data_IF_102067972938
#
_entry.id   IF_102067972938
#
_cell.length_a   1.000
_cell.length_b   1.000
_cell.length_c   1.000
_cell.angle_alpha   90.00
_cell.angle_beta   90.00
_cell.angle_gamma   90.00
#
_symmetry.space_group_name_H-M   'P 1'
#
loop_
_entity.id
_entity.type
_entity.pdbx_description
1 polymer ?
#
# COMPACT_ATOMS: atom_id res chain seq x y z
N UNK A 1 -5.69 20.93 -33.45
CA UNK A 1 -6.41 19.93 -32.86
C UNK A 1 -6.11 20.49 -31.47
N UNK A 2 -6.41 20.77 -30.23
CA UNK A 2 -6.46 21.26 -29.01
C UNK A 2 -7.26 21.33 -28.62
N UNK A 3 -7.76 20.09 -27.93
CA UNK A 3 -8.63 19.96 -27.02
C UNK A 3 -8.42 20.51 -25.50
N UNK A 4 -9.18 21.66 -24.74
CA UNK A 4 -8.84 22.23 -23.36
C UNK A 4 -10.18 21.44 -22.79
N UNK A 5 -9.39 21.23 -21.74
CA UNK A 5 -10.14 20.59 -20.76
C UNK A 5 -10.33 21.05 -18.97
N UNK A 6 -11.32 21.47 -18.98
CA UNK A 6 -11.72 22.11 -17.75
C UNK A 6 -11.45 21.76 -16.38
N UNK A 7 -10.51 22.44 -15.32
CA UNK A 7 -10.25 21.93 -14.05
C UNK A 7 -11.17 21.37 -13.81
N UNK A 8 -10.94 20.25 -12.86
CA UNK A 8 -11.60 19.59 -12.12
C UNK A 8 -10.83 20.26 -10.46
N UNK A 9 -11.66 21.10 -9.80
CA UNK A 9 -11.10 21.04 -8.79
C UNK A 9 -11.70 19.79 -7.80
N UNK A 10 -10.77 19.35 -7.32
CA UNK A 10 -11.24 18.13 -6.40
C UNK A 10 -11.69 18.98 -5.11
N UNK A 11 -13.27 18.55 -4.85
CA UNK A 11 -13.97 18.61 -3.28
C UNK A 11 -13.61 17.54 -3.03
N UNK A 12 -12.73 17.55 -1.76
CA UNK A 12 -12.58 16.79 -0.95
C UNK A 12 -13.34 15.92 -0.45
N UNK A 13 -13.77 14.63 -0.12
CA UNK A 13 -14.76 14.41 -0.15
C UNK A 13 -15.14 13.43 1.45
N UNK A 14 -15.13 15.01 2.33
CA UNK A 14 -15.59 14.34 4.01
C UNK A 14 -16.20 13.35 4.61
N UNK A 15 -15.83 12.19 4.47
CA UNK A 15 -17.05 11.46 4.84
C UNK A 15 -17.03 10.84 6.77
N UNK A 16 -17.99 11.17 6.74
CA UNK A 16 -18.58 11.28 8.15
C UNK A 16 -18.87 10.01 8.93
N UNK A 17 -18.38 10.15 9.99
CA UNK A 17 -18.86 9.02 11.24
C UNK A 17 -19.93 9.93 12.05
N UNK A 18 -21.48 9.19 12.21
CA UNK A 18 -22.43 8.97 12.71
C UNK A 18 -22.61 8.48 14.03
N UNK A 19 -22.59 8.80 15.26
CA UNK A 19 -23.08 8.39 16.20
C UNK A 19 -24.80 8.71 16.92
N UNK A 20 -25.16 7.60 17.26
CA UNK A 20 -27.17 7.53 17.26
C UNK A 20 -27.46 7.71 18.55
N UNK A 21 -28.42 8.61 18.80
CA UNK A 21 -29.13 8.36 19.57
C UNK A 21 -29.30 7.71 21.34
N UNK A 22 -29.29 8.69 22.33
CA UNK A 22 -30.51 8.50 23.42
C UNK A 22 -31.36 9.53 23.77
N UNK A 23 -32.46 9.41 24.11
CA UNK A 23 -33.55 10.02 24.10
C UNK A 23 -33.37 11.10 24.96
N UNK A 24 -34.00 12.03 25.31
CA UNK A 24 -33.95 13.31 26.36
C UNK A 24 -35.05 12.39 27.84
N UNK A 25 -34.21 12.83 28.75
CA UNK A 25 -35.26 12.93 30.18
C UNK A 25 -34.83 14.01 30.65
N UNK A 26 -35.22 14.74 31.49
CA UNK A 26 -35.38 16.06 32.54
C UNK A 26 -34.62 15.93 33.71
N UNK A 27 -33.22 16.42 33.95
CA UNK A 27 -32.94 17.26 35.04
C UNK A 27 -31.87 17.95 34.83
N UNK A 28 -31.24 18.53 33.85
CA UNK A 28 -29.99 20.01 34.34
C UNK A 28 -30.55 20.55 35.37
N UNK A 29 -29.86 20.30 36.26
CA UNK A 29 -30.21 20.98 37.93
C UNK A 29 -28.57 20.64 38.44
N UNK A 30 -27.85 21.27 37.71
CA UNK A 30 -26.91 22.79 37.96
C UNK A 30 -25.78 23.14 37.25
N UNK A 31 -26.46 23.73 36.48
CA UNK A 31 -25.53 24.51 35.69
C UNK A 31 -25.93 26.40 36.30
N UNK A 32 -25.03 27.57 36.31
CA UNK A 32 -25.24 28.80 36.33
C UNK A 32 -26.01 29.70 37.11
N UNK A 33 -25.60 30.07 38.38
CA UNK A 33 -25.65 31.57 38.35
C UNK A 33 -27.26 32.27 38.48
N UNK A 34 -28.47 32.13 39.25
CA UNK A 34 -28.70 32.85 39.85
C UNK A 34 -29.74 34.47 39.16
N UNK A 35 -30.85 34.47 38.95
CA UNK A 35 -31.58 34.89 39.18
C UNK A 35 -32.66 34.81 38.98
N UNK A 36 -33.81 35.53 39.78
CA UNK A 36 -35.12 35.90 39.62
C UNK A 36 -36.39 34.77 39.45
N UNK A 37 -36.90 34.10 40.32
CA UNK A 37 -38.79 34.00 40.45
C UNK A 37 -38.92 33.34 41.54
N UNK A 38 -39.86 33.98 42.19
CA UNK A 38 -40.98 33.11 43.30
C UNK A 38 -42.00 31.83 42.62
N UNK A 39 -42.30 30.86 43.29
CA UNK A 39 -43.57 30.39 43.84
C UNK A 39 -43.86 29.08 43.62
N UNK A 40 -44.94 28.57 44.65
CA UNK A 40 -45.48 27.50 44.99
C UNK A 40 -45.16 26.22 45.14
N UNK A 41 -45.02 25.60 46.47
CA UNK A 41 -45.80 23.96 47.03
C UNK A 41 -45.90 23.36 46.68
N UNK A 42 -45.85 22.22 47.61
CA UNK A 42 -46.42 21.15 48.10
C UNK A 42 -46.15 19.64 47.28
N UNK A 43 -45.35 18.72 47.55
CA UNK A 43 -46.00 17.23 47.47
C UNK A 43 -44.46 16.61 47.62
N UNK A 44 -44.45 16.04 48.63
CA UNK A 44 -43.46 15.01 49.02
C UNK A 44 -43.84 13.44 48.39
N UNK A 45 -42.46 12.91 47.67
CA UNK A 45 -42.48 11.48 47.20
C UNK A 45 -41.58 11.01 47.41
N UNK A 46 -41.30 10.50 48.36
CA UNK A 46 -40.35 9.55 48.53
C UNK A 46 -39.59 8.75 47.88
N UNK A 47 -38.34 8.53 47.42
CA UNK A 47 -37.66 8.02 46.41
C UNK A 47 -37.33 6.64 46.83
N UNK A 48 -37.66 5.86 45.21
CA UNK A 48 -36.83 4.42 45.15
C UNK A 48 -36.58 4.95 43.60
N UNK A 49 -36.21 5.42 42.95
CA UNK A 49 -35.60 5.29 41.69
C UNK A 49 -34.02 4.24 41.77
N UNK A 50 -33.86 3.23 41.57
CA UNK A 50 -32.19 3.04 41.73
C UNK A 50 -31.76 3.79 40.22
N UNK A 51 -30.86 4.71 40.88
CA UNK A 51 -30.20 5.86 40.19
C UNK A 51 -29.25 4.11 40.10
N UNK A 52 -29.23 3.81 38.60
CA UNK A 52 -27.75 3.45 37.56
C UNK A 52 -27.57 4.44 36.96
N UNK A 53 -26.63 4.94 37.91
CA UNK A 53 -25.80 6.37 37.13
C UNK A 53 -25.12 6.06 35.97
N UNK A 54 -26.10 5.81 34.71
CA UNK A 54 -24.81 6.44 33.58
C UNK A 54 -24.16 7.33 33.71
N UNK A 55 -22.73 6.76 33.57
CA UNK A 55 -21.95 7.44 33.50
C UNK A 55 -21.74 8.48 31.93
N UNK A 56 -22.09 9.84 31.75
CA UNK A 56 -21.67 11.02 30.56
C UNK A 56 -20.69 11.56 30.93
N UNK A 57 -20.16 11.71 29.43
CA UNK A 57 -18.94 12.11 29.23
C UNK A 57 -18.91 13.23 28.06
N UNK A 58 -18.66 14.63 28.50
CA UNK A 58 -18.53 15.44 27.59
C UNK A 58 -17.56 16.69 27.67
N UNK A 59 -17.48 17.39 26.40
CA UNK A 59 -16.12 18.38 26.73
C UNK A 59 -16.39 19.18 27.33
N UNK A 60 -15.23 19.60 28.24
CA UNK A 60 -15.15 20.18 29.57
C UNK A 60 -15.23 21.73 28.52
N UNK A 61 -16.30 22.80 29.80
CA UNK A 61 -16.35 24.15 29.74
C UNK A 61 -15.69 24.77 29.25
N UNK A 62 -14.11 24.92 29.58
CA UNK A 62 -12.70 25.61 29.30
C UNK A 62 -12.67 25.20 27.79
N UNK A 63 -13.16 24.75 27.03
CA UNK A 63 -12.68 24.74 25.51
C UNK A 63 -14.31 23.79 24.92
N UNK A 64 -15.67 24.13 24.71
CA UNK A 64 -16.18 23.28 24.28
C UNK A 64 -16.20 22.84 23.09
N UNK A 65 -17.33 22.23 22.26
CA UNK A 65 -17.57 21.79 20.65
C UNK A 65 -17.89 23.07 19.98
N UNK A 66 -17.01 23.32 18.69
CA UNK A 66 -17.68 24.26 17.87
C UNK A 66 -18.71 24.05 17.51
N UNK A 67 -19.63 22.75 17.17
CA UNK A 67 -20.39 22.33 16.41
C UNK A 67 -21.73 21.82 17.78
N UNK A 68 -21.29 22.51 18.89
CA UNK A 68 -22.20 21.90 19.79
C UNK A 68 -22.37 20.90 20.40
N UNK A 69 -22.03 19.72 19.72
CA UNK A 69 -22.19 18.46 20.03
C UNK A 69 -20.71 18.05 21.27
N UNK A 70 -21.40 16.63 21.69
CA UNK A 70 -20.54 16.27 23.24
C UNK A 70 -19.39 15.68 23.00
N UNK A 71 -18.58 15.87 21.86
CA UNK A 71 -17.13 15.41 21.04
C UNK A 71 -16.55 16.25 20.97
N UNK A 72 -14.77 15.71 21.04
CA UNK A 72 -13.96 15.93 20.05
C UNK A 72 -13.56 15.54 18.77
N UNK A 73 -13.35 15.14 17.74
CA UNK A 73 -12.91 14.63 16.68
C UNK A 73 -11.21 14.52 16.99
N UNK A 74 -10.95 13.13 17.01
CA UNK A 74 -9.42 13.18 17.01
C UNK A 74 -9.03 13.07 15.66
N UNK A 75 -8.26 13.44 14.48
CA UNK A 75 -7.71 12.87 12.72
C UNK A 75 -6.60 12.95 13.23
N UNK A 76 -6.19 11.14 13.15
CA UNK A 76 -4.62 11.29 12.83
C UNK A 76 -4.28 11.24 11.12
N UNK A 77 -3.25 12.44 10.68
CA UNK A 77 -3.09 12.75 9.60
C UNK A 77 -2.26 11.66 8.61
N UNK A 78 -2.58 10.37 8.40
CA UNK A 78 -2.02 9.77 8.00
C UNK A 78 -1.75 9.35 6.21
N UNK A 79 -0.24 9.69 6.01
CA UNK A 79 -0.16 9.94 4.49
C UNK A 79 1.14 8.63 4.61
N UNK A 80 1.05 7.48 4.82
CA UNK A 80 2.09 6.92 4.74
C UNK A 80 1.33 6.01 4.46
N UNK A 81 2.72 5.24 3.38
CA UNK A 81 2.97 4.16 2.70
C UNK A 81 3.79 3.57 3.41
N UNK A 82 3.25 2.04 3.78
CA UNK A 82 4.34 1.06 4.26
C UNK A 82 4.12 -0.36 3.60
N UNK A 83 5.58 -0.11 3.03
CA UNK A 83 5.83 -1.51 2.43
C UNK A 83 5.71 -2.58 2.91
N UNK A 84 5.47 -3.79 2.99
CA UNK A 84 4.82 -5.12 3.47
C UNK A 84 6.73 -5.78 3.65
N UNK A 85 7.05 -6.27 4.49
CA UNK A 85 8.41 -7.18 4.03
C UNK A 85 8.55 -8.26 3.48
N UNK A 86 9.60 -8.28 2.45
CA UNK A 86 9.81 -9.38 1.96
C UNK A 86 9.84 -10.88 2.40
N UNK A 87 8.69 -11.82 1.57
CA UNK A 87 8.12 -12.54 2.42
C UNK A 87 7.58 -12.62 3.09
N UNK A 88 6.96 -11.94 3.80
CA UNK A 88 6.06 -11.67 5.07
C UNK A 88 5.09 -12.96 5.52
N UNK A 89 4.59 -13.88 4.47
CA UNK A 89 3.81 -14.45 4.45
C UNK A 89 4.66 -16.00 4.86
N UNK A 90 6.21 -15.54 4.97
CA UNK A 90 7.10 -16.96 5.20
C UNK A 90 7.31 -16.92 6.83
N UNK A 91 7.33 -15.50 7.57
CA UNK A 91 7.28 -15.15 8.98
C UNK A 91 6.22 -15.91 9.77
N UNK A 92 6.64 -16.07 10.82
CA UNK A 92 6.08 -16.77 11.91
C UNK A 92 4.53 -15.85 12.27
N UNK A 93 3.34 -16.25 12.85
CA UNK A 93 2.06 -15.66 13.40
C UNK A 93 2.88 -14.65 14.76
N UNK A 94 2.52 -13.41 15.12
CA UNK A 94 2.93 -12.54 16.06
C UNK A 94 3.84 -11.70 15.46
N UNK A 95 4.65 -12.30 14.62
CA UNK A 95 5.71 -10.99 13.52
C UNK A 95 5.44 -9.74 13.96
N UNK A 96 5.83 -8.87 14.38
CA UNK A 96 5.54 -7.39 14.08
C UNK A 96 6.42 -7.02 13.10
N UNK A 97 5.44 -6.38 11.96
CA UNK A 97 6.17 -6.12 10.57
C UNK A 97 6.25 -4.88 10.36
N UNK A 98 5.73 -3.75 10.68
CA UNK A 98 6.01 -2.61 10.80
C UNK A 98 5.33 -1.95 12.03
N UNK A 99 6.13 -1.21 12.33
CA UNK A 99 5.25 0.34 13.47
C UNK A 99 5.24 1.64 12.93
N UNK A 100 4.16 2.27 12.84
CA UNK A 100 3.76 3.77 12.99
C UNK A 100 3.64 3.88 14.21
N UNK A 101 4.03 5.64 14.52
CA UNK A 101 4.14 6.58 15.17
C UNK A 101 3.19 7.53 15.05
N UNK A 102 1.75 8.17 15.95
CA UNK A 102 1.22 8.91 15.04
C UNK A 102 0.66 9.62 15.71
N UNK A 103 1.07 10.99 15.94
CA UNK A 103 0.28 12.13 16.46
C UNK A 103 -1.08 12.78 15.90
N UNK A 104 -2.27 12.90 17.07
CA UNK A 104 -3.12 13.32 16.55
C UNK A 104 -3.44 14.45 16.87
N UNK A 105 -4.01 14.92 15.43
CA UNK A 105 -4.91 16.51 15.60
C UNK A 105 -6.39 16.13 15.77
N UNK A 106 -6.50 17.33 17.46
CA UNK A 106 -8.16 17.58 17.43
C UNK A 106 -8.66 18.73 17.04
N UNK A 107 -9.51 18.00 16.03
CA UNK A 107 -10.75 18.78 15.90
C UNK A 107 -12.23 19.40 16.30
N UNK A 108 -12.73 19.99 15.91
CA UNK A 108 -13.84 20.77 16.62
C UNK A 108 -13.46 20.76 18.17
N UNK A 109 -12.53 21.86 18.25
CA UNK A 109 -12.27 23.03 19.71
C UNK A 109 -12.85 24.17 19.33
N UNK A 110 -13.47 25.08 20.03
CA UNK A 110 -13.65 26.41 20.07
C UNK A 110 -12.65 27.05 20.32
N UNK A 111 -11.63 26.34 21.28
CA UNK A 111 -10.07 27.32 21.01
C UNK A 111 -8.84 26.50 20.59
N UNK A 112 -8.50 27.05 19.33
CA UNK A 112 -7.24 26.00 19.22
C UNK A 112 -5.96 25.89 20.15
N UNK A 113 -5.77 27.13 20.74
CA UNK A 113 -4.63 27.32 22.24
C UNK A 113 -5.00 26.69 23.03
N UNK A 114 -6.25 26.14 23.08
CA UNK A 114 -6.51 25.67 24.37
C UNK A 114 -7.05 24.16 24.63
N UNK A 115 -5.93 23.06 25.35
CA UNK A 115 -6.34 21.71 25.04
C UNK A 115 -7.62 21.46 25.27
N UNK A 116 -8.10 20.35 24.59
CA UNK A 116 -9.32 19.91 24.21
C UNK A 116 -9.46 18.48 25.92
N UNK A 117 -10.13 18.99 26.44
CA UNK A 117 -10.62 17.99 27.86
C UNK A 117 -12.02 17.33 27.84
N UNK A 118 -11.91 16.46 28.60
CA UNK A 118 -13.55 15.53 28.78
C UNK A 118 -13.66 15.69 30.25
N UNK A 119 -15.18 16.09 30.57
CA UNK A 119 -15.22 15.23 32.03
C UNK A 119 -16.44 14.50 31.95
N UNK A 120 -16.44 13.56 32.62
CA UNK A 120 -17.42 12.41 32.78
C UNK A 120 -17.95 12.49 34.16
N UNK A 121 -19.11 12.36 34.26
CA UNK A 121 -19.67 11.53 35.50
C UNK A 121 -20.09 10.78 36.11
N UNK A 122 -19.65 10.29 37.04
CA UNK A 122 -20.13 8.53 37.55
C UNK A 122 -18.25 8.15 37.98
N UNK A 123 -18.12 7.21 38.87
CA UNK A 123 -17.11 6.59 38.98
C UNK A 123 -16.97 5.94 38.25
N UNK A 124 -15.54 5.26 37.63
CA UNK A 124 -15.29 3.88 36.53
C UNK A 124 -14.36 4.26 35.88
N UNK A 125 -13.48 3.20 36.11
CA UNK A 125 -12.29 3.01 34.84
C UNK A 125 -12.55 3.00 33.65
N UNK A 126 -11.40 3.98 33.06
CA UNK A 126 -11.42 3.84 31.87
C UNK A 126 -11.23 2.78 31.19
N UNK A 127 -11.86 2.03 30.28
CA UNK A 127 -11.93 0.83 30.02
C UNK A 127 -11.74 1.30 28.42
N UNK A 128 -10.04 0.16 27.61
CA UNK A 128 -10.11 0.54 26.30
C UNK A 128 -10.32 -0.47 25.63
N UNK A 129 -10.94 -0.69 24.44
CA UNK A 129 -10.97 -2.14 23.55
C UNK A 129 -10.91 -1.44 22.00
N UNK A 130 -10.22 -2.38 21.50
CA UNK A 130 -10.05 -2.15 20.38
C UNK A 130 -11.40 -3.01 19.44
N UNK A 131 -11.77 -2.58 18.16
CA UNK A 131 -13.00 -3.72 17.20
C UNK A 131 -12.60 -4.88 17.46
N UNK A 132 -13.27 -6.07 17.40
CA UNK A 132 -13.55 -6.91 16.86
C UNK A 132 -12.99 -7.45 18.64
N UNK A 133 -13.04 -9.30 18.38
CA UNK A 133 -12.20 -10.07 19.45
C UNK A 133 -10.53 -10.17 19.30
N UNK A 134 -9.95 -9.89 20.54
CA UNK A 134 -8.69 -9.72 20.25
C UNK A 134 -8.53 -11.23 20.62
N UNK A 135 -7.11 -11.89 19.59
CA UNK A 135 -6.61 -13.01 20.08
C UNK A 135 -5.15 -13.03 20.43
N UNK A 136 -4.71 -13.55 21.40
CA UNK A 136 -3.00 -13.35 22.21
C UNK A 136 -2.63 -11.68 22.14
N UNK A 137 -3.49 -11.05 22.64
CA UNK A 137 -3.45 -9.56 22.93
C UNK A 137 -3.39 -8.51 21.15
N UNK A 138 -3.94 -8.98 20.31
CA UNK A 138 -3.74 -8.85 18.78
C UNK A 138 -5.21 -8.47 18.50
N UNK A 139 -5.70 -7.10 18.03
CA UNK A 139 -6.93 -7.08 17.53
C UNK A 139 -6.94 -7.31 15.86
N UNK A 140 -8.26 -8.09 15.72
CA UNK A 140 -8.14 -8.16 13.92
C UNK A 140 -8.36 -6.94 13.30
N UNK A 141 -7.89 -6.76 12.14
CA UNK A 141 -8.07 -5.61 11.10
C UNK A 141 -9.16 -5.53 9.85
N UNK A 142 -9.05 -5.16 9.25
CA UNK A 142 -9.63 -5.08 7.99
C UNK A 142 -9.04 -6.09 6.99
N UNK A 143 -7.73 -6.31 7.25
CA UNK A 143 -7.34 -6.96 6.19
C UNK A 143 -6.96 -8.16 7.00
N UNK A 144 -7.28 -9.59 6.06
CA UNK A 144 -7.05 -10.87 6.45
C UNK A 144 -5.45 -10.92 6.85
N UNK A 145 -4.95 -11.98 7.90
CA UNK A 145 -3.87 -12.13 8.07
C UNK A 145 -3.19 -11.28 9.10
N UNK A 146 -3.25 -9.90 9.11
CA UNK A 146 -2.83 -8.63 9.50
C UNK A 146 -4.20 -8.38 10.54
N UNK A 147 -3.17 -8.45 11.98
CA UNK A 147 -3.42 -7.49 13.38
C UNK A 147 -3.21 -6.40 13.68
N UNK A 148 -3.50 -5.57 14.54
CA UNK A 148 -3.20 -4.49 15.17
C UNK A 148 -3.29 -4.49 16.70
N UNK A 149 -1.64 -4.02 17.59
CA UNK A 149 -1.74 -3.80 18.40
C UNK A 149 -0.91 -2.71 18.77
N UNK A 150 -1.84 -1.77 19.68
CA UNK A 150 -1.37 -0.15 19.84
C UNK A 150 -0.74 -0.40 21.52
N UNK A 151 -0.06 1.30 21.37
CA UNK A 151 0.26 1.02 22.98
C UNK A 151 0.55 2.75 22.55
N UNK A 152 -0.12 3.40 23.90
CA UNK A 152 -0.05 4.25 24.27
C UNK A 152 0.88 4.85 25.60
N UNK A 153 1.45 6.45 25.55
CA UNK A 153 2.11 6.91 26.92
C UNK A 153 0.92 7.05 27.92
N UNK A 154 1.25 6.32 28.77
CA UNK A 154 0.15 6.47 30.68
C UNK A 154 -0.48 5.13 30.74
N UNK A 155 -1.29 4.84 29.59
CA UNK A 155 -1.87 4.00 29.57
C UNK A 155 -1.31 2.43 29.35
N UNK A 156 -0.27 1.95 28.38
CA UNK A 156 0.12 1.13 28.40
C UNK A 156 -0.41 0.34 26.63
N UNK A 157 -0.49 -0.95 26.20
CA UNK A 157 -0.50 -1.51 25.08
C UNK A 157 -1.56 -2.23 25.34
N UNK A 158 -2.68 -1.92 24.34
CA UNK A 158 -3.94 -2.54 24.02
C UNK A 158 -3.59 -3.28 22.53
N UNK A 159 -4.56 -4.86 23.09
CA UNK A 159 -5.08 -5.12 23.81
C UNK A 159 -4.51 -5.24 25.31
N UNK A 160 -4.77 -4.57 26.57
CA UNK A 160 -3.98 -5.00 27.87
C UNK A 160 -5.25 -5.51 28.81
N UNK A 161 -4.63 -6.53 29.53
CA UNK A 161 -5.63 -7.02 30.92
C UNK A 161 -6.13 -5.61 31.79
N UNK A 162 -5.53 -4.77 32.19
CA UNK A 162 -5.27 -4.24 33.11
C UNK A 162 -4.60 -2.30 32.65
N UNK A 163 -5.49 -1.08 32.33
CA UNK A 163 -5.24 0.03 32.39
C UNK A 163 -5.45 0.62 34.15
N UNK A 164 -5.05 0.41 34.70
CA UNK A 164 -5.41 1.46 36.15
C UNK A 164 -5.41 2.85 36.07
N UNK A 165 -6.08 3.42 36.05
CA UNK A 165 -6.20 4.78 36.01
C UNK A 165 -7.11 5.51 37.26
N UNK A 166 -7.07 6.23 38.15
CA UNK A 166 -7.65 6.50 39.24
C UNK A 166 -8.52 7.75 39.12
N UNK A 167 -9.76 8.07 40.01
CA UNK A 167 -10.52 8.42 39.80
C UNK A 167 -10.99 10.37 39.25
N UNK A 168 -9.83 10.88 38.74
CA UNK A 168 -9.71 11.82 37.97
C UNK A 168 -9.19 11.77 36.58
N UNK A 169 -9.43 12.31 35.58
CA UNK A 169 -8.46 12.04 34.29
C UNK A 169 -8.54 13.33 33.86
N UNK A 170 -7.75 13.83 33.17
CA UNK A 170 -7.00 14.37 32.03
C UNK A 170 -7.26 13.72 30.61
N UNK A 171 -8.06 13.59 29.95
CA UNK A 171 -8.03 12.69 28.07
C UNK A 171 -6.67 13.17 27.81
N UNK A 172 -5.68 11.91 27.63
CA UNK A 172 -4.28 12.11 27.41
C UNK A 172 -4.70 12.81 26.03
N UNK A 173 -3.59 14.23 26.29
CA UNK A 173 -3.46 14.92 25.20
C UNK A 173 -3.17 14.82 24.01
N UNK A 174 -4.57 15.22 23.28
CA UNK A 174 -4.71 15.53 21.43
C UNK A 174 -3.51 16.44 20.56
N UNK A 175 -2.29 16.40 21.12
CA UNK A 175 -1.35 16.70 20.77
C UNK A 175 0.23 16.41 21.15
N UNK A 176 -0.01 15.37 22.07
CA UNK A 176 1.49 15.21 23.03
C UNK A 176 1.02 13.54 23.34
N UNK A 177 0.04 13.00 23.08
CA UNK A 177 -0.39 11.52 23.12
C UNK A 177 -0.12 10.59 21.95
N UNK A 178 1.40 10.37 21.48
CA UNK A 178 1.48 9.30 20.68
C UNK A 178 1.33 8.11 20.97
N UNK A 179 0.27 7.50 20.03
CA UNK A 179 -0.32 6.22 19.28
C UNK A 179 0.82 5.36 18.48
N UNK A 180 1.18 4.72 18.89
CA UNK A 180 2.09 3.62 18.45
C UNK A 180 1.15 2.56 18.02
N UNK A 181 1.25 1.91 16.87
CA UNK A 181 0.29 0.95 16.13
C UNK A 181 1.92 -0.34 15.65
N UNK A 182 1.88 -1.00 16.29
CA UNK A 182 2.49 -2.59 15.61
C UNK A 182 1.49 -2.93 14.56
N UNK A 183 1.62 -3.37 13.34
CA UNK A 183 1.11 -4.11 12.40
C UNK A 183 1.75 -5.52 12.47
N UNK A 184 0.87 -6.29 13.07
CA UNK A 184 0.93 -8.31 13.21
C UNK A 184 0.45 -9.04 12.38
N UNK A 185 1.50 -10.22 12.19
CA UNK A 185 1.20 -11.25 11.46
C UNK A 185 0.22 -12.31 11.70
N UNK A 186 -0.70 -12.26 11.53
CA UNK A 186 -1.58 -13.05 12.10
C UNK A 186 -1.99 -14.33 11.24
N UNK A 187 -1.96 -14.36 9.82
CA UNK A 187 -1.85 -15.63 9.27
C UNK A 187 -1.67 -15.16 7.75
N UNK A 188 -2.10 -15.83 6.69
CA UNK A 188 -1.87 -15.24 5.06
C UNK A 188 -2.18 -14.48 5.05
N UNK A 189 -1.30 -13.28 4.58
CA UNK A 189 -1.74 -12.37 4.40
C UNK A 189 -1.90 -12.28 2.47
N UNK A 190 -3.01 -12.01 1.94
CA UNK A 190 -3.82 -12.26 0.70
C UNK A 190 -3.41 -10.51 -0.03
N UNK A 191 -2.15 -10.57 -0.64
CA UNK A 191 -2.56 -9.62 -1.61
C UNK A 191 -3.03 -9.44 -2.85
N UNK A 192 -4.53 -8.78 -2.38
CA UNK A 192 -5.49 -8.14 -3.54
C UNK A 192 -4.08 -7.21 -4.88
N UNK A 193 -3.90 -6.92 -5.95
CA UNK A 193 -3.01 -6.29 -6.95
C UNK A 193 -3.38 -5.26 -6.07
N UNK A 194 -2.86 -4.23 -5.43
CA UNK A 194 -3.23 -2.87 -5.24
C UNK A 194 -3.01 -2.45 -3.58
N UNK A 195 -3.00 -1.50 -3.25
CA UNK A 195 -3.23 -0.81 -2.13
C UNK A 195 -4.01 -0.61 -1.31
N UNK A 196 -3.02 -1.22 -0.29
CA UNK A 196 -4.64 -2.23 1.12
C UNK A 196 -4.50 -1.12 1.89
N UNK A 197 -5.94 -0.56 2.11
CA UNK A 197 -6.25 0.70 3.04
C UNK A 197 -6.47 0.11 3.96
N UNK A 198 -5.84 0.40 5.20
CA UNK A 198 -6.40 0.03 6.44
C UNK A 198 -7.15 1.40 7.07
N UNK A 199 -8.35 1.27 7.10
CA UNK A 199 -9.38 2.23 7.39
C UNK A 199 -10.58 1.89 8.23
N UNK A 200 -11.29 2.75 9.51
CA UNK A 200 -12.08 1.69 10.10
C UNK A 200 -11.55 2.24 11.90
N UNK A 201 -12.90 2.47 12.74
CA UNK A 201 -12.56 2.62 14.33
C UNK A 201 -11.39 1.58 14.67
N UNK A 202 -10.82 1.66 15.38
CA UNK A 202 -9.79 0.32 15.93
C UNK A 202 -9.72 1.00 17.01
N UNK A 203 -10.18 1.49 18.24
CA UNK A 203 -10.31 1.61 19.51
C UNK A 203 -10.95 2.68 19.92
N UNK A 204 -11.84 2.18 21.19
CA UNK A 204 -12.72 2.81 21.76
C UNK A 204 -12.25 3.53 23.57
N UNK A 205 -12.39 4.38 24.07
CA UNK A 205 -12.31 4.59 24.84
C UNK A 205 -13.49 4.72 25.79
N UNK A 206 -13.77 3.84 26.77
CA UNK A 206 -15.23 3.93 27.74
C UNK A 206 -14.98 4.40 28.98
N UNK A 207 -16.18 5.15 29.74
CA UNK A 207 -15.91 5.30 31.16
C UNK A 207 -17.28 4.77 31.67
N UNK A 208 -17.34 3.97 33.13
CA UNK A 208 -18.48 2.89 33.43
C UNK A 208 -19.45 3.16 32.19
N UNK A 209 -18.97 2.37 31.13
CA UNK A 209 -19.99 2.10 29.86
C UNK A 209 -19.96 2.82 28.70
N UNK A 210 -19.83 4.20 29.27
CA UNK A 210 -20.49 5.05 27.85
C UNK A 210 -19.04 5.17 27.08
N UNK A 211 -19.73 5.82 26.21
CA UNK A 211 -18.03 6.28 24.86
C UNK A 211 -17.27 6.91 25.37
N UNK A 212 -16.17 7.66 25.41
CA UNK A 212 -15.58 8.72 26.12
C UNK A 212 -14.49 9.05 24.62
N UNK A 213 -14.43 8.40 23.95
CA UNK A 213 -13.67 8.11 22.64
C UNK A 213 -13.51 7.28 21.88
N UNK A 214 -13.42 7.77 20.57
CA UNK A 214 -13.42 6.97 19.63
C UNK A 214 -11.97 6.87 18.55
N UNK A 215 -11.38 6.51 18.59
CA UNK A 215 -9.84 6.39 17.58
C UNK A 215 -9.98 5.75 15.94
N UNK A 216 -10.21 6.40 15.34
CA UNK A 216 -10.50 5.94 13.54
C UNK A 216 -8.96 6.04 12.72
N UNK A 217 -8.42 5.10 12.18
CA UNK A 217 -7.61 5.69 11.06
C UNK A 217 -8.52 5.82 9.63
N UNK A 218 -7.77 6.65 9.11
CA UNK A 218 -7.72 7.39 7.56
C UNK A 218 -7.00 7.29 6.62
N UNK A 219 -6.21 5.49 6.19
CA UNK A 219 -5.40 5.65 4.80
C UNK A 219 -3.74 5.57 5.36
N UNK A 220 -3.75 4.30 5.84
CA UNK A 220 -2.38 3.35 5.99
C UNK A 220 -2.60 2.52 4.82
N UNK A 221 -1.90 3.23 3.60
CA UNK A 221 -1.89 2.29 2.49
C UNK A 221 -0.67 1.03 2.99
N UNK A 222 -0.60 -0.20 2.69
CA UNK A 222 0.34 -1.44 2.68
C UNK A 222 0.24 -1.43 1.05
N UNK A 223 1.69 -1.27 0.71
CA UNK A 223 2.20 -1.65 -0.95
C UNK A 223 3.02 -3.16 -0.65
N UNK A 224 2.19 -4.19 -1.47
CA UNK A 224 3.70 -5.38 -1.61
C UNK A 224 4.34 -4.84 -2.16
N UNK A 225 5.28 -5.76 -2.06
CA UNK A 225 7.06 -5.56 -2.88
C UNK A 225 6.74 -6.51 -3.98
N UNK A 226 7.01 -5.84 -4.75
CA UNK A 226 7.44 -7.08 -6.08
C UNK A 226 8.66 -7.64 -5.78
N UNK A 227 8.41 -8.48 -6.91
CA UNK A 227 9.73 -9.33 -7.44
C UNK A 227 10.80 -8.51 -7.94
N UNK A 228 12.19 -8.75 -7.40
CA UNK A 228 13.46 -7.76 -8.04
C UNK A 228 13.89 -9.10 -8.66
N UNK A 229 14.88 -8.53 -9.98
CA UNK A 229 15.42 -9.25 -11.18
C UNK A 229 16.15 -8.51 -11.56
N UNK A 230 18.00 -9.12 -11.05
CA UNK A 230 18.81 -9.03 -12.24
C UNK A 230 19.62 -9.43 -13.09
N UNK A 231 20.44 -8.93 -14.00
CA UNK A 231 20.80 -9.67 -15.22
C UNK A 231 21.99 -10.29 -14.78
N UNK A 232 22.09 -11.76 -15.61
CA UNK A 232 23.19 -12.37 -15.32
C UNK A 232 24.35 -12.25 -15.75
N UNK A 233 24.32 -11.67 -17.44
CA UNK A 233 25.04 -11.24 -17.85
C UNK A 233 25.02 -10.03 -18.22
N UNK A 234 25.25 -9.60 -18.38
CA UNK A 234 25.52 -7.85 -19.10
C UNK A 234 25.92 -8.12 -20.72
N UNK A 235 26.41 -8.63 -21.20
CA UNK A 235 26.64 -9.95 -22.39
C UNK A 235 26.58 -10.97 -23.06
N UNK A 236 25.98 -11.05 -24.47
CA UNK A 236 25.56 -12.35 -24.58
C UNK A 236 26.31 -12.18 -26.21
N UNK A 237 27.17 -13.45 -25.99
CA UNK A 237 27.83 -13.64 -27.56
C UNK A 237 27.09 -15.12 -28.10
N UNK A 238 26.87 -14.56 -29.26
CA UNK A 238 25.81 -15.75 -29.85
C UNK A 238 26.72 -16.04 -31.15
N UNK A 239 27.34 -17.35 -31.06
CA UNK A 239 28.29 -17.99 -32.55
C UNK A 239 27.67 -18.28 -33.29
N UNK A 240 27.31 -17.35 -34.58
CA UNK A 240 26.55 -18.02 -35.61
C UNK A 240 27.11 -18.83 -36.77
N UNK A 241 28.56 -19.18 -36.25
CA UNK A 241 29.50 -20.19 -37.21
C UNK A 241 29.85 -19.71 -38.49
N UNK A 242 30.78 -20.69 -39.16
CA UNK A 242 30.83 -20.09 -40.36
C UNK A 242 30.19 -20.99 -41.54
N UNK A 243 29.98 -20.34 -42.79
CA UNK A 243 29.13 -20.50 -43.65
C UNK A 243 29.91 -19.86 -44.88
N UNK A 244 29.79 -21.39 -45.63
CA UNK A 244 29.88 -21.13 -47.14
C UNK A 244 28.94 -19.59 -47.74
N UNK A 245 29.20 -19.15 -48.94
CA UNK A 245 28.08 -18.37 -50.05
C UNK A 245 27.02 -19.63 -50.73
N UNK A 246 27.45 -20.33 -51.07
CA UNK A 246 26.67 -21.81 -51.01
C UNK A 246 25.39 -21.67 -50.44
N UNK A 247 25.71 -21.85 -49.70
CA UNK A 247 24.32 -21.75 -48.16
C UNK A 247 23.18 -20.56 -48.59
N UNK A 248 23.60 -19.61 -49.23
CA UNK A 248 22.94 -18.43 -49.63
C UNK A 248 22.00 -18.71 -51.15
N UNK A 249 21.10 -18.94 -50.81
CA UNK A 249 20.60 -19.87 -52.98
C UNK A 249 19.60 -18.24 -53.11
N UNK A 250 19.75 -17.58 -52.32
CA UNK A 250 19.02 -16.63 -53.03
C UNK A 250 17.83 -15.60 -51.95
N UNK A 251 17.27 -15.02 -52.17
CA UNK A 251 16.62 -13.51 -51.06
C UNK A 251 16.15 -14.46 -50.06
N UNK A 252 16.30 -14.09 -48.91
CA UNK A 252 15.28 -15.20 -48.00
C UNK A 252 15.85 -16.36 -47.32
N UNK A 253 16.88 -16.42 -47.96
CA UNK A 253 17.85 -18.14 -47.84
C UNK A 253 18.53 -17.71 -46.09
N UNK A 254 18.88 -18.71 -45.62
CA UNK A 254 18.66 -18.81 -43.64
C UNK A 254 19.77 -20.04 -43.33
N UNK A 255 20.51 -18.96 -42.30
CA UNK A 255 21.05 -20.80 -41.67
C UNK A 255 20.80 -21.51 -41.23
N UNK A 256 21.59 -22.56 -40.24
CA UNK A 256 20.52 -22.96 -38.86
C UNK A 256 20.33 -21.81 -38.27
N UNK A 257 19.53 -21.93 -36.86
CA UNK A 257 19.61 -21.26 -36.13
C UNK A 257 20.15 -21.42 -35.08
N UNK A 258 20.76 -20.49 -34.40
CA UNK A 258 21.46 -20.88 -33.49
C UNK A 258 20.47 -20.08 -31.80
N UNK A 259 20.41 -21.41 -30.65
CA UNK A 259 19.36 -21.15 -29.84
C UNK A 259 20.34 -20.44 -28.62
N UNK A 260 19.88 -18.99 -28.06
CA UNK A 260 20.61 -18.33 -26.89
C UNK A 260 19.61 -17.79 -25.74
N UNK A 261 19.88 -17.48 -25.19
CA UNK A 261 18.96 -16.81 -24.01
C UNK A 261 19.73 -15.58 -23.08
N UNK A 262 18.77 -15.00 -22.63
CA UNK A 262 18.55 -13.60 -21.81
C UNK A 262 17.94 -14.27 -19.93
N UNK A 263 19.60 -14.31 -19.19
CA UNK A 263 18.89 -15.16 -17.70
C UNK A 263 18.96 -13.67 -16.93
N UNK A 264 18.07 -13.62 -16.20
CA UNK A 264 17.43 -13.04 -15.13
C UNK A 264 17.87 -13.89 -13.49
N UNK A 265 18.73 -13.42 -12.81
CA UNK A 265 18.28 -14.11 -11.37
C UNK A 265 17.26 -13.20 -10.35
N UNK A 266 16.35 -13.58 -10.04
CA UNK A 266 15.32 -12.87 -9.21
C UNK A 266 15.08 -13.59 -7.95
N UNK A 267 14.67 -12.44 -7.34
CA UNK A 267 14.31 -13.12 -5.58
C UNK A 267 13.39 -11.97 -5.24
N UNK A 268 13.24 -12.33 -3.80
CA UNK A 268 11.75 -11.41 -3.18
C UNK A 268 10.26 -11.70 -3.96
N UNK A 269 9.40 -10.40 -3.44
CA UNK A 269 7.99 -10.73 -3.86
C UNK A 269 7.26 -11.30 -2.67
N UNK A 270 6.32 -10.45 -2.25
CA UNK A 270 4.87 -11.09 -1.39
C UNK A 270 4.26 -11.84 -2.49
N UNK A 271 3.77 -12.70 -1.68
CA UNK A 271 2.39 -14.00 -2.17
C UNK A 271 1.47 -13.05 -2.63
N UNK A 272 1.43 -14.02 -4.28
CA UNK A 272 0.29 -12.88 -5.54
C UNK A 272 0.99 -12.13 -6.10
N UNK A 273 1.72 -11.87 -5.73
CA UNK A 273 2.93 -10.64 -6.66
C UNK A 273 3.34 -10.96 -7.92
N UNK A 274 3.88 -10.19 -9.19
CA UNK A 274 4.08 -10.54 -10.02
C UNK A 274 4.90 -9.23 -11.13
N UNK A 275 5.95 -9.89 -11.28
CA UNK A 275 6.36 -8.69 -12.74
C UNK A 275 6.37 -9.20 -13.69
N UNK A 276 6.09 -8.39 -15.02
CA UNK A 276 6.23 -8.65 -16.05
C UNK A 276 7.25 -7.75 -16.76
N UNK A 277 8.37 -8.28 -17.18
CA UNK A 277 9.41 -7.72 -18.03
C UNK A 277 8.90 -7.70 -19.87
N UNK A 278 9.15 -6.35 -19.88
CA UNK A 278 9.04 -6.14 -21.23
C UNK A 278 10.19 -6.12 -22.06
N UNK A 279 10.47 -6.39 -23.17
CA UNK A 279 11.98 -6.44 -23.81
C UNK A 279 12.27 -5.81 -25.09
N UNK A 280 13.31 -5.34 -25.23
CA UNK A 280 12.83 -4.32 -26.75
C UNK A 280 14.39 -4.57 -26.96
N UNK A 281 14.78 -5.29 -28.61
CA UNK A 281 15.84 -5.06 -29.12
C UNK A 281 16.01 -4.09 -30.31
N UNK A 282 17.56 -3.56 -30.17
CA UNK A 282 17.93 -1.81 -30.73
C UNK A 282 18.72 -2.87 -31.12
N UNK A 283 19.42 -1.70 -32.64
CA UNK A 283 20.42 -2.07 -33.40
C UNK A 283 20.57 -1.57 -34.42
N UNK A 284 21.73 -1.30 -35.28
CA UNK A 284 21.96 -1.16 -36.57
C UNK A 284 21.14 -1.93 -37.35
N UNK A 285 19.96 -1.43 -38.12
CA UNK A 285 19.13 -2.33 -39.28
C UNK A 285 19.54 -1.95 -40.81
N UNK A 286 19.40 -3.23 -41.65
CA UNK A 286 19.46 -3.03 -42.92
C UNK A 286 18.36 -1.79 -42.77
N UNK A 287 18.52 -1.27 -44.38
CA UNK A 287 17.82 -0.32 -45.06
C UNK A 287 16.50 -0.94 -45.85
N UNK A 288 16.47 -1.21 -46.51
CA UNK A 288 15.63 -2.45 -46.85
C UNK A 288 14.77 -3.53 -46.06
N UNK A 289 15.15 -4.10 -45.18
CA UNK A 289 15.04 -5.24 -44.41
C UNK A 289 15.15 -4.72 -43.10
N UNK A 290 14.42 -4.21 -42.44
CA UNK A 290 14.46 -3.11 -40.94
C UNK A 290 14.26 -4.61 -39.54
N UNK A 291 13.74 -5.70 -40.47
CA UNK A 291 13.78 -6.64 -39.46
C UNK A 291 15.14 -7.67 -39.24
N UNK A 292 16.50 -7.15 -39.56
CA UNK A 292 17.44 -7.77 -40.14
C UNK A 292 18.47 -6.44 -39.13
N UNK A 293 19.43 -7.51 -38.42
CA UNK A 293 20.46 -6.37 -38.16
C UNK A 293 21.66 -6.31 -39.56
N UNK A 294 22.19 -5.16 -39.34
CA UNK A 294 23.22 -5.04 -40.91
C UNK A 294 24.46 -5.38 -39.73
N UNK A 295 25.66 -5.75 -41.05
CA UNK A 295 26.77 -6.12 -40.25
C UNK A 295 27.52 -5.30 -39.84
N UNK A 296 28.64 -5.14 -38.80
CA UNK A 296 29.66 -4.00 -38.55
C UNK A 296 30.89 -4.32 -38.62
N UNK A 297 31.44 -3.71 -39.22
CA UNK A 297 32.96 -3.82 -39.32
C UNK A 297 32.99 -5.12 -40.54
N UNK A 298 32.27 -5.59 -41.32
CA UNK A 298 32.44 -6.28 -42.60
C UNK A 298 32.95 -6.10 -43.41
N UNK A 299 33.50 -6.99 -44.65
CA UNK A 299 33.61 -7.04 -45.35
C UNK A 299 32.73 -7.71 -46.62
N UNK A 300 31.70 -8.63 -45.96
CA UNK A 300 30.62 -9.45 -46.10
C UNK A 300 29.72 -8.88 -46.55
N UNK A 301 28.76 -9.14 -47.74
CA UNK A 301 27.64 -7.95 -48.21
C UNK A 301 26.28 -8.88 -48.30
N UNK A 302 24.99 -8.68 -48.08
CA UNK A 302 23.97 -9.22 -48.92
C UNK A 302 23.68 -10.06 -47.97
N UNK A 303 23.98 -10.16 -46.84
CA UNK A 303 23.37 -10.90 -45.76
C UNK A 303 23.36 -10.04 -44.27
N UNK A 304 22.12 -10.87 -43.34
CA UNK A 304 22.02 -9.60 -41.75
C UNK A 304 21.98 -10.65 -40.59
N UNK A 305 21.77 -10.07 -39.91
CA UNK A 305 21.31 -11.32 -39.01
C UNK A 305 20.08 -10.96 -38.68
N UNK A 306 18.86 -12.29 -38.02
CA UNK A 306 17.54 -12.06 -37.72
C UNK A 306 17.95 -12.42 -36.42
N UNK A 307 17.19 -12.42 -35.32
CA UNK A 307 16.70 -12.57 -33.73
C UNK A 307 15.17 -13.08 -33.77
N UNK A 308 15.25 -14.70 -33.52
CA UNK A 308 13.59 -14.92 -33.25
C UNK A 308 13.39 -14.98 -31.99
N UNK A 309 12.02 -15.48 -31.46
CA UNK A 309 11.21 -15.75 -30.35
C UNK A 309 10.69 -16.61 -30.82
N UNK A 310 10.21 -18.23 -30.13
CA UNK A 310 9.40 -18.56 -30.81
C UNK A 310 9.09 -18.83 -31.81
N UNK A 311 10.61 -18.79 -32.76
CA UNK A 311 10.55 -19.47 -34.07
C UNK A 311 9.70 -17.80 -35.02
N UNK A 312 9.06 -17.14 -34.31
CA UNK A 312 8.69 -15.76 -34.89
C UNK A 312 9.72 -14.45 -35.20
N UNK A 313 10.07 -13.78 -36.65
CA UNK A 313 11.48 -13.00 -36.75
C UNK A 313 10.85 -11.73 -35.23
N UNK A 314 11.60 -11.31 -35.03
CA UNK A 314 11.49 -10.14 -34.22
C UNK A 314 12.29 -8.79 -34.80
N UNK A 315 11.40 -7.76 -34.64
CA UNK A 315 11.87 -6.34 -34.84
C UNK A 315 12.39 -5.63 -33.97
N UNK A 316 13.32 -4.02 -34.24
CA UNK A 316 14.31 -3.45 -33.80
C UNK A 316 12.98 -2.40 -33.45
N UNK A 317 14.02 -1.87 -32.52
CA UNK A 317 13.06 -0.40 -32.15
C UNK A 317 12.02 -0.38 -30.99
N UNK A 318 11.78 0.58 -30.13
CA UNK A 318 10.58 0.60 -29.26
C UNK A 318 9.62 0.56 -29.39
N UNK A 319 8.71 0.11 -30.53
CA UNK A 319 7.73 -0.33 -31.31
C UNK A 319 7.38 -1.64 -31.69
N UNK A 320 8.90 -2.67 -31.36
CA UNK A 320 8.49 -3.88 -31.43
C UNK A 320 9.09 -4.43 -30.09
N UNK A 321 8.36 -4.00 -28.53
CA UNK A 321 8.92 -4.25 -27.56
C UNK A 321 7.63 -5.35 -27.03
N UNK A 322 8.08 -6.25 -26.60
CA UNK A 322 7.33 -7.89 -26.03
C UNK A 322 7.02 -8.29 -25.01
N UNK A 323 6.15 -8.82 -24.14
CA UNK A 323 6.48 -9.55 -22.83
C UNK A 323 6.74 -10.47 -22.98
N UNK A 324 8.19 -10.44 -22.18
CA UNK A 324 8.76 -12.11 -21.93
C UNK A 324 7.90 -13.00 -21.15
N UNK A 325 6.91 -12.47 -20.07
CA UNK A 325 6.84 -13.44 -19.19
C UNK A 325 6.36 -13.00 -18.49
N UNK A 326 5.92 -14.11 -17.49
CA UNK A 326 5.57 -13.08 -15.99
C UNK A 326 6.43 -14.06 -14.77
N UNK A 327 7.08 -13.10 -13.95
CA UNK A 327 7.60 -13.58 -12.80
C UNK A 327 7.10 -13.58 -11.43
N UNK A 328 6.53 -14.50 -11.01
CA UNK A 328 5.89 -14.65 -9.03
C UNK A 328 7.30 -14.78 -8.52
N UNK A 329 6.35 -14.20 -7.21
CA UNK A 329 7.34 -14.34 -5.92
C UNK A 329 8.08 -15.71 -6.09
N UNK A 330 8.79 -15.97 -5.53
CA UNK A 330 10.00 -16.79 -5.35
C UNK A 330 10.82 -17.27 -6.53
N UNK A 331 10.34 -16.98 -7.62
CA UNK A 331 11.22 -17.20 -9.28
C UNK A 331 12.58 -16.67 -8.62
N UNK A 332 13.41 -17.82 -8.89
CA UNK A 332 15.01 -17.73 -8.61
C UNK A 332 15.44 -16.99 -9.98
N UNK A 333 15.34 -17.85 -10.78
CA UNK A 333 15.75 -17.69 -12.17
C UNK A 333 14.44 -17.90 -13.17
N UNK A 334 14.72 -16.78 -13.83
CA UNK A 334 13.86 -16.86 -15.06
C UNK A 334 14.73 -16.51 -16.73
N UNK A 335 14.42 -17.07 -17.72
CA UNK A 335 15.28 -17.51 -18.80
C UNK A 335 13.96 -16.94 -20.19
N UNK A 336 14.76 -15.79 -20.91
CA UNK A 336 14.01 -15.76 -22.04
C UNK A 336 14.78 -16.44 -23.58
N UNK A 337 14.45 -17.01 -23.80
CA UNK A 337 14.76 -17.82 -25.13
C UNK A 337 14.78 -17.42 -26.15
N UNK A 338 15.31 -17.17 -26.71
CA UNK A 338 15.88 -16.68 -28.25
C UNK A 338 16.77 -17.17 -29.34
N UNK A 339 16.95 -17.14 -30.54
CA UNK A 339 17.46 -18.44 -31.70
C UNK A 339 17.75 -16.80 -32.52
N UNK A 340 18.94 -16.91 -33.45
CA UNK A 340 19.85 -16.23 -33.95
C UNK A 340 19.73 -16.44 -35.11
N UNK A 341 20.35 -16.62 -36.42
CA UNK A 341 20.49 -17.09 -37.79
C UNK A 341 21.21 -15.69 -38.76
N UNK A 342 21.80 -16.01 -39.95
CA UNK A 342 22.11 -15.16 -41.06
C UNK A 342 20.99 -15.51 -41.92
N UNK A 343 20.91 -14.92 -42.31
CA UNK A 343 19.57 -14.16 -43.66
C UNK A 343 20.50 -13.45 -44.59
N UNK A 344 19.61 -13.93 -46.38
CA UNK A 344 20.35 -13.24 -46.85
C UNK A 344 19.67 -12.49 -47.58
N UNK A 345 19.58 -10.92 -47.70
CA UNK A 345 18.91 -9.81 -47.70
C UNK A 345 19.24 -8.99 -49.33
N UNK A 346 20.10 -9.58 -50.08
CA UNK A 346 20.72 -9.28 -51.41
C UNK A 346 20.70 -10.45 -52.31
N UNK A 347 20.48 -10.22 -53.39
CA UNK A 347 20.39 -10.86 -54.53
C UNK A 347 21.64 -12.00 -54.77
N UNK A 348 22.98 -11.02 -54.29
CA UNK A 348 24.36 -12.21 -54.44
C UNK A 348 24.92 -11.82 -52.79
N UNK A 349 25.43 -13.01 -52.23
CA UNK A 349 26.12 -12.86 -51.34
C UNK A 349 27.56 -12.72 -51.78
N UNK A 350 28.64 -12.08 -51.16
CA UNK A 350 29.77 -11.65 -51.74
C UNK A 350 30.53 -11.18 -50.35
N UNK A 351 32.15 -11.10 -50.69
CA UNK A 351 32.77 -11.06 -49.84
C UNK A 351 33.56 -12.09 -48.59
N UNK A 352 34.43 -12.15 -48.00
CA UNK A 352 35.00 -13.10 -47.20
C UNK A 352 35.29 -12.38 -45.55
N UNK A 353 35.08 -13.01 -44.82
CA UNK A 353 35.70 -13.02 -43.52
C UNK A 353 34.45 -12.69 -42.36
N UNK A 354 34.61 -11.64 -41.27
CA UNK A 354 34.07 -11.64 -40.52
C UNK A 354 32.24 -11.36 -40.63
N UNK A 355 31.44 -11.43 -40.42
CA UNK A 355 30.17 -10.81 -40.21
C UNK A 355 29.34 -10.70 -38.64
N UNK A 356 30.49 -10.32 -38.21
CA UNK A 356 29.43 -9.54 -36.96
C UNK A 356 28.19 -8.53 -36.83
N UNK A 357 27.65 -8.62 -35.86
CA UNK A 357 26.34 -7.76 -35.53
C UNK A 357 26.20 -7.27 -34.44
N UNK A 358 25.48 -5.96 -33.67
CA UNK A 358 25.66 -5.80 -32.37
C UNK A 358 23.70 -5.80 -32.05
N UNK A 359 23.54 -5.67 -31.40
CA UNK A 359 22.33 -5.60 -30.63
C UNK A 359 22.14 -5.05 -29.18
N UNK A 360 21.36 -4.59 -28.35
CA UNK A 360 21.26 -3.88 -27.49
C UNK A 360 19.69 -4.49 -26.93
N UNK A 361 19.55 -5.12 -26.13
CA UNK A 361 18.30 -5.28 -25.29
C UNK A 361 17.96 -4.37 -23.98
N UNK A 362 16.61 -4.02 -23.94
CA UNK A 362 16.48 -2.95 -22.71
C UNK A 362 15.27 -4.76 -22.43
N UNK A 363 15.57 -4.03 -20.85
CA UNK A 363 14.19 -4.85 -20.29
C UNK A 363 13.31 -3.56 -19.17
N UNK A 364 12.24 -3.72 -19.66
CA UNK A 364 10.89 -2.62 -18.88
C UNK A 364 10.54 -3.20 -17.58
N UNK A 365 10.22 -3.31 -16.70
CA UNK A 365 9.23 -4.18 -15.40
C UNK A 365 7.65 -3.40 -15.34
N UNK A 366 6.98 -3.90 -15.72
CA UNK A 366 5.64 -3.48 -14.84
C UNK A 366 4.94 -4.17 -14.63
#
# INVERSE_FOLDING_TARGET
MRLHMPGLTAHGTRRHVVLSKCRLDSRWRTRMNMYKLFAFSMGIIFSTISESHAAFCMPADSNPATDGKNHYIASYPVNQALSLPININSEPNGKVFAVISLNPVIDNKRYSSIPARVVCSGFGRPSFSGFGVPDDRIYPSNVPGIGLRMSMEGIGTIPSDRPTLTNSYTIPEGEKSTITIDFIKTGPISTIFGEIQLAGPYMEMKIAGALAAQYVFSGVTLVPINPTCTLVSDSISVPLGTHPDTRFTGLGATTDKVPFSIQLSCSGGDPNTQIKPFVTLSGTTDTQVPSVLALTGSQVSGVGVEVLRNGAIQGFGAANGWQAGTISQGTANFQIDLEARYRQIRNTVSGGGSANALATFTIDYQ
#
